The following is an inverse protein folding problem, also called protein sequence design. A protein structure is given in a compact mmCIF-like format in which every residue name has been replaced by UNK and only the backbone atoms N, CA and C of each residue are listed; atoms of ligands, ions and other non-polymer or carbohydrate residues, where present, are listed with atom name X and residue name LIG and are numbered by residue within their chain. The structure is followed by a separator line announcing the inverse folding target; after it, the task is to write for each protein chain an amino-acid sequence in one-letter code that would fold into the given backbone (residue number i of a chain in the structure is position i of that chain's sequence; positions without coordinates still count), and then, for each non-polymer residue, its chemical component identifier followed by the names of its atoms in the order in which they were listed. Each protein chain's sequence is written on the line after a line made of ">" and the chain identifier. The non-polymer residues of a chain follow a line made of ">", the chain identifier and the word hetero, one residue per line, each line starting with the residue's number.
data_IF_607311760482
#
_entry.id   IF_607311760482
#
_cell.length_a   1.000
_cell.length_b   1.000
_cell.length_c   1.000
_cell.angle_alpha   90.00
_cell.angle_beta   90.00
_cell.angle_gamma   90.00
#
_symmetry.space_group_name_H-M   'P 1'
#
loop_
_entity.id
_entity.type
_entity.pdbx_description
1 polymer ?
#
# COMPACT_ATOMS: atom_id res chain seq x y z
N UNK A 1 15.74 7.69 15.50
CA UNK A 1 15.22 8.03 14.19
C UNK A 1 14.95 8.90 13.15
N UNK A 2 14.80 9.40 11.98
CA UNK A 2 15.17 10.65 12.00
C UNK A 2 13.47 10.87 11.26
N UNK A 3 12.95 12.31 11.96
CA UNK A 3 11.99 12.77 11.11
C UNK A 3 11.77 12.21 9.78
N UNK A 4 12.53 12.39 8.78
CA UNK A 4 12.47 11.89 7.00
C UNK A 4 12.00 10.56 7.50
N UNK A 5 12.96 9.45 8.38
CA UNK A 5 12.24 7.75 8.17
C UNK A 5 10.91 7.45 8.78
N UNK A 6 10.48 7.97 9.86
CA UNK A 6 9.13 8.33 10.28
C UNK A 6 8.04 8.76 9.11
N UNK A 7 8.29 9.77 8.09
CA UNK A 7 7.77 10.20 6.94
C UNK A 7 7.55 9.04 6.11
N UNK A 8 8.50 8.38 5.90
CA UNK A 8 9.23 7.49 4.88
C UNK A 8 8.08 6.39 5.14
N UNK A 9 8.26 5.77 6.52
CA UNK A 9 7.44 4.79 6.92
C UNK A 9 5.82 4.66 7.08
N UNK A 10 5.75 5.89 7.37
CA UNK A 10 4.26 6.57 7.49
C UNK A 10 3.46 6.69 6.27
N UNK A 11 4.47 7.36 4.93
CA UNK A 11 4.07 7.14 3.62
C UNK A 11 3.59 5.72 3.00
N UNK A 12 4.69 5.07 3.49
CA UNK A 12 4.68 3.43 2.80
C UNK A 12 3.47 2.95 3.60
N UNK A 13 2.99 2.89 4.94
CA UNK A 13 1.34 2.21 5.63
C UNK A 13 0.58 2.92 5.13
N UNK A 14 0.69 4.00 4.39
CA UNK A 14 -0.67 4.69 4.40
C UNK A 14 -0.95 4.59 2.96
N UNK A 15 -0.12 4.32 1.60
CA UNK A 15 -0.40 3.54 0.61
C UNK A 15 -1.06 2.15 0.48
N UNK A 16 -0.62 1.25 1.63
CA UNK A 16 -1.32 -0.12 2.03
C UNK A 16 -2.47 0.23 2.33
N UNK A 17 -2.84 1.48 3.15
CA UNK A 17 -4.57 1.53 3.94
C UNK A 17 -5.33 2.37 2.56
N UNK A 18 -4.11 3.14 1.36
CA UNK A 18 -5.68 3.67 0.19
C UNK A 18 -5.79 1.85 -0.30
N UNK A 19 -4.83 1.43 -0.66
CA UNK A 19 -5.10 0.58 -1.61
C UNK A 19 -6.16 -0.70 -0.92
N UNK A 20 -6.01 -0.99 0.27
CA UNK A 20 -7.38 -1.51 1.17
C UNK A 20 -8.66 -1.07 1.31
N UNK A 21 -8.73 0.05 1.26
CA UNK A 21 -9.72 0.75 1.39
C UNK A 21 -10.53 0.92 -0.03
N UNK A 22 -9.87 1.23 -0.96
CA UNK A 22 -9.93 1.01 -2.50
C UNK A 22 -10.63 0.08 -3.13
N UNK A 23 -9.41 -1.60 -2.66
CA UNK A 23 -10.11 -2.58 -2.73
C UNK A 23 -11.75 -3.27 -2.44
N UNK A 24 -12.02 -2.52 -0.67
CA UNK A 24 -13.33 -2.85 -0.28
C UNK A 24 -14.57 -2.00 -1.08
N UNK A 25 -14.06 -0.98 -1.75
CA UNK A 25 -15.22 -0.07 -1.79
C UNK A 25 -15.60 -0.70 -3.18
N UNK A 26 -14.72 -1.16 -4.38
CA UNK A 26 -14.42 -2.15 -5.37
C UNK A 26 -15.33 -3.53 -5.11
N UNK A 27 -14.42 -4.21 -4.58
CA UNK A 27 -14.76 -5.31 -4.05
C UNK A 27 -16.58 -5.58 -3.64
N UNK A 28 -16.91 -4.66 -2.56
CA UNK A 28 -18.19 -4.30 -2.70
C UNK A 28 -19.55 -4.32 -3.62
N UNK A 29 -19.10 -3.42 -4.16
CA UNK A 29 -19.89 -3.04 -5.85
C UNK A 29 -20.22 -4.50 -6.43
N UNK A 30 -18.95 -5.27 -6.78
CA UNK A 30 -18.70 -6.72 -7.68
C UNK A 30 -19.13 -7.78 -6.59
N UNK A 31 -19.78 -7.66 -5.34
CA UNK A 31 -20.02 -8.95 -4.42
C UNK A 31 -18.53 -9.75 -4.55
N UNK A 32 -17.27 -9.44 -4.28
CA UNK A 32 -16.13 -9.89 -4.17
C UNK A 32 -15.26 -8.97 -3.57
N UNK A 33 -15.90 -8.69 -2.08
CA UNK A 33 -15.46 -7.71 -0.87
C UNK A 33 -13.69 -8.43 -0.43
N UNK A 34 -13.80 -9.84 -0.29
CA UNK A 34 -12.44 -10.63 0.37
C UNK A 34 -11.67 -10.39 -1.31
N UNK A 35 -12.16 -11.32 -1.83
CA UNK A 35 -10.85 -11.10 -2.95
C UNK A 35 -10.53 -9.96 -3.60
N UNK A 36 -11.32 -8.74 -3.95
CA UNK A 36 -10.58 -8.17 -4.40
C UNK A 36 -10.05 -7.08 -3.20
N UNK A 37 -10.31 -7.12 -1.97
CA UNK A 37 -9.39 -6.11 -0.92
C UNK A 37 -7.97 -7.05 -0.95
N UNK A 38 -8.16 -8.63 -1.28
CA UNK A 38 -6.99 -8.92 -0.90
C UNK A 38 -5.82 -8.90 -1.90
N UNK A 39 -6.35 -8.49 -3.49
CA UNK A 39 -5.64 -8.36 -4.56
C UNK A 39 -5.34 -6.67 -4.54
N UNK A 40 -5.82 -6.03 -3.89
CA UNK A 40 -5.48 -4.65 -3.53
C UNK A 40 -4.29 -4.16 -3.00
N UNK A 41 -4.72 -4.90 -2.03
CA UNK A 41 -3.48 -4.59 -0.91
C UNK A 41 -2.20 -5.45 -0.99
N UNK A 42 -2.33 -6.53 -1.94
CA UNK A 42 -1.18 -7.27 -2.27
C UNK A 42 -0.39 -6.02 -3.37
N UNK A 43 -1.23 -5.48 -4.18
CA UNK A 43 -0.86 -4.33 -5.21
C UNK A 43 -0.35 -3.34 -4.25
N UNK A 44 -0.92 -2.96 -3.34
CA UNK A 44 -0.77 -1.84 -2.64
C UNK A 44 0.76 -2.29 -1.31
N UNK A 45 0.73 -3.69 -1.39
CA UNK A 45 2.19 -3.96 -0.85
C UNK A 45 3.54 -4.01 -1.67
N UNK A 46 3.16 -4.15 -2.77
CA UNK A 46 4.00 -4.31 -3.82
C UNK A 46 4.77 -3.37 -4.30
N UNK A 47 4.21 -2.10 -4.18
CA UNK A 47 4.02 -0.49 -4.50
C UNK A 47 4.85 -0.33 -3.46
N UNK A 48 4.50 -0.56 -2.43
CA UNK A 48 5.01 0.16 -1.02
C UNK A 48 6.73 -0.70 -1.29
N UNK A 49 7.03 -1.88 -1.24
CA UNK A 49 8.08 -2.54 -1.45
C UNK A 49 8.75 -2.07 -2.35
N UNK A 50 8.90 -1.76 -3.59
CA UNK A 50 9.11 -1.05 -4.99
C UNK A 50 9.64 0.50 -4.44
N UNK A 51 8.89 1.12 -3.92
CA UNK A 51 9.28 2.41 -3.45
C UNK A 51 10.43 2.49 -2.08
N UNK A 52 10.34 1.85 -1.41
CA UNK A 52 11.42 1.05 -0.54
C UNK A 52 13.16 1.18 -1.21
N UNK A 53 12.95 0.22 -2.06
CA UNK A 53 13.56 -0.96 -3.00
C UNK A 53 14.65 0.66 -3.73
N UNK A 54 13.72 1.42 -4.54
CA UNK A 54 13.96 2.74 -5.15
C UNK A 54 14.54 4.12 -4.31
N UNK A 55 14.12 3.83 -3.30
CA UNK A 55 14.76 4.32 -2.35
C UNK A 55 16.19 4.80 -1.43
N UNK A 56 16.09 3.16 -1.28
CA UNK A 56 17.40 1.96 -0.68
C UNK A 56 18.65 2.48 -1.88
N UNK A 57 17.93 2.52 -3.05
CA UNK A 57 19.23 2.08 -4.44
C UNK A 57 19.52 3.69 -4.71
N UNK A 58 19.13 4.64 -4.08
CA UNK A 58 19.52 6.29 -4.28
C UNK A 58 20.30 6.59 -3.44
N UNK A 59 20.34 5.76 -2.08
CA UNK A 59 21.33 6.13 -1.20
C UNK A 59 22.78 5.35 -1.44
#
# INVERSE_FOLDING_TARGET
>A
MSVRECFEYFGLSLTILVFAIAGYLIGREIGQTVLVTLLATLFGIFITFYEAWRLAKRR
#
